data_IF_690777696711
#
_entry.id   IF_690777696711
#
_cell.length_a   1.000
_cell.length_b   1.000
_cell.length_c   1.000
_cell.angle_alpha   90.00
_cell.angle_beta   90.00
_cell.angle_gamma   90.00
#
_symmetry.space_group_name_H-M   'P 1'
#
loop_
_entity.id
_entity.type
_entity.pdbx_description
1 polymer ?
#
# COMPACT_ATOMS: atom_id res chain seq x y z
N UNK A 1 -32.08 -11.85 29.58
CA UNK A 1 -31.37 -10.71 29.40
C UNK A 1 -32.73 -9.95 29.10
N UNK A 2 -33.15 -9.24 30.26
CA UNK A 2 -34.08 -8.00 30.48
C UNK A 2 -34.12 -7.00 29.29
N UNK A 3 -35.21 -6.27 28.66
CA UNK A 3 -34.71 -5.25 27.82
C UNK A 3 -33.83 -3.94 28.53
N UNK A 4 -34.13 -3.84 29.51
CA UNK A 4 -33.32 -2.42 30.38
C UNK A 4 -32.03 -3.56 30.30
N UNK A 5 -31.57 -4.51 30.61
CA UNK A 5 -30.29 -4.94 30.51
C UNK A 5 -29.41 -4.58 28.61
N UNK A 6 -30.27 -5.04 27.45
CA UNK A 6 -29.88 -4.51 26.84
C UNK A 6 -29.73 -2.82 25.94
N UNK A 7 -30.61 -2.34 26.99
CA UNK A 7 -30.40 -0.84 26.46
C UNK A 7 -29.03 -0.29 26.86
N UNK A 8 -28.97 -0.70 28.34
CA UNK A 8 -27.04 -0.51 28.77
C UNK A 8 -26.05 -1.07 27.97
N UNK A 9 -26.29 -1.92 27.54
CA UNK A 9 -25.42 -2.52 26.73
C UNK A 9 -25.44 -2.42 24.68
N UNK A 10 -26.11 -1.74 25.06
CA UNK A 10 -26.33 -1.05 23.02
C UNK A 10 -25.20 -0.12 22.31
N UNK A 11 -24.80 -0.16 21.88
CA UNK A 11 -23.87 0.28 20.69
C UNK A 11 -23.47 1.55 21.09
N UNK A 12 -24.92 2.36 20.95
CA UNK A 12 -25.02 3.94 21.71
C UNK A 12 -25.29 4.50 23.12
N UNK A 13 -25.17 3.10 23.96
CA UNK A 13 -25.41 3.26 25.36
C UNK A 13 -23.19 3.24 25.72
N UNK A 14 -22.90 1.70 25.50
CA UNK A 14 -21.53 2.24 25.18
C UNK A 14 -20.32 3.11 24.43
N UNK A 15 -21.13 3.78 23.28
CA UNK A 15 -20.47 5.09 23.29
C UNK A 15 -20.63 5.87 24.05
N UNK A 16 -21.40 6.13 24.22
CA UNK A 16 -21.75 6.98 25.31
C UNK A 16 -20.40 7.40 26.31
N UNK A 17 -19.48 6.37 26.73
CA UNK A 17 -18.85 6.39 28.31
C UNK A 17 -17.53 6.00 27.75
N UNK A 18 -16.20 6.18 28.08
CA UNK A 18 -14.97 6.34 28.28
C UNK A 18 -14.74 4.20 28.18
N UNK A 19 -15.22 4.05 29.07
CA UNK A 19 -15.42 2.32 29.40
C UNK A 19 -15.80 1.85 28.37
N UNK A 20 -17.02 1.93 27.87
CA UNK A 20 -17.80 1.27 26.96
C UNK A 20 -17.13 1.52 25.69
N UNK A 21 -16.78 2.91 24.78
CA UNK A 21 -15.33 2.76 24.07
C UNK A 21 -14.48 2.13 23.95
N UNK A 22 -14.13 1.56 25.58
CA UNK A 22 -13.06 0.69 25.24
C UNK A 22 -13.25 -0.80 24.76
N UNK A 23 -14.38 -1.07 25.32
CA UNK A 23 -15.36 -2.41 25.47
C UNK A 23 -15.43 -2.59 23.78
N UNK A 24 -15.63 -1.67 23.16
CA UNK A 24 -16.18 -1.53 21.49
C UNK A 24 -14.80 -2.19 21.04
N UNK A 25 -13.97 -1.12 21.13
CA UNK A 25 -12.52 -1.01 20.57
C UNK A 25 -11.46 -2.36 20.84
N UNK A 26 -12.26 -3.13 22.12
CA UNK A 26 -11.24 -4.13 21.94
C UNK A 26 -12.31 -5.36 21.31
N UNK A 27 -13.53 -5.36 21.33
CA UNK A 27 -14.30 -6.36 20.23
C UNK A 27 -13.70 -6.14 18.71
N UNK A 28 -13.42 -4.80 18.35
CA UNK A 28 -13.02 -4.72 17.26
C UNK A 28 -11.57 -5.39 16.91
N UNK A 29 -10.60 -5.01 18.13
CA UNK A 29 -9.61 -5.43 17.60
C UNK A 29 -9.50 -7.20 17.48
N UNK A 30 -10.24 -7.82 18.07
CA UNK A 30 -10.76 -9.16 18.44
C UNK A 30 -11.33 -9.82 16.87
N UNK A 31 -12.05 -9.22 16.45
CA UNK A 31 -12.80 -9.34 14.87
C UNK A 31 -11.82 -9.67 13.94
N UNK A 32 -12.68 -10.89 12.78
CA UNK A 32 -11.73 -11.08 11.66
C UNK A 32 -10.84 -9.86 10.59
N UNK A 33 -11.82 -9.34 10.18
CA UNK A 33 -11.59 -8.49 9.87
C UNK A 33 -10.53 -7.12 9.94
N UNK A 34 -10.56 -6.95 11.38
CA UNK A 34 -8.98 -6.65 11.65
C UNK A 34 -8.01 -7.03 12.11
N UNK A 35 -8.03 -7.82 12.51
CA UNK A 35 -6.59 -8.74 12.49
C UNK A 35 -6.25 -9.23 10.65
N UNK A 36 -7.39 -9.52 9.96
CA UNK A 36 -6.56 -9.82 8.59
C UNK A 36 -5.87 -8.42 7.72
N UNK A 37 -6.55 -6.91 8.38
CA UNK A 37 -6.26 -5.85 8.03
C UNK A 37 -4.83 -5.18 8.58
N UNK A 38 -4.16 -5.82 9.90
CA UNK A 38 -3.09 -5.70 10.65
C UNK A 38 -2.29 -6.84 9.55
N UNK A 39 -2.30 -8.04 9.74
CA UNK A 39 -1.88 -9.10 8.92
C UNK A 39 -1.12 -8.52 7.62
N UNK A 40 -2.60 -8.21 6.47
CA UNK A 40 -2.05 -7.68 5.15
C UNK A 40 -1.13 -5.99 5.54
N UNK A 41 -1.10 -5.53 6.58
CA UNK A 41 -0.78 -4.15 6.91
C UNK A 41 0.77 -4.62 6.93
N UNK A 42 1.29 -5.60 7.74
CA UNK A 42 2.59 -5.70 8.47
C UNK A 42 3.19 -6.47 7.10
N UNK A 43 2.30 -7.12 6.75
CA UNK A 43 3.22 -7.48 5.54
C UNK A 43 3.28 -6.85 4.34
N UNK A 44 2.56 -5.74 3.83
CA UNK A 44 3.17 -5.07 3.17
C UNK A 44 3.85 -4.25 3.57
N UNK A 45 3.89 -3.52 4.49
CA UNK A 45 5.01 -2.64 5.51
C UNK A 45 6.20 -3.32 5.56
N UNK A 46 6.59 -4.46 5.57
CA UNK A 46 7.69 -5.53 5.54
C UNK A 46 8.05 -5.44 4.29
N UNK A 47 7.33 -6.49 2.92
CA UNK A 47 7.87 -6.75 1.76
C UNK A 47 7.91 -5.58 0.36
N UNK A 48 7.53 -4.57 1.16
CA UNK A 48 7.56 -3.08 -0.18
C UNK A 48 8.57 -2.92 -0.47
N UNK A 49 9.69 -2.47 0.87
CA UNK A 49 11.00 -1.94 0.75
C UNK A 49 11.37 -3.39 -0.30
N UNK A 50 11.53 -4.49 -0.17
CA UNK A 50 11.90 -5.27 -0.98
C UNK A 50 11.41 -5.87 -2.51
N UNK A 51 10.22 -5.25 -2.47
CA UNK A 51 9.75 -4.75 -4.04
C UNK A 51 10.32 -4.11 -4.62
N UNK A 52 10.30 -2.72 -3.77
CA UNK A 52 10.78 -1.65 -4.57
C UNK A 52 12.61 -1.94 -4.67
N UNK A 53 12.91 -2.26 -3.73
CA UNK A 53 14.38 -2.59 -4.65
C UNK A 53 14.81 -3.50 -5.80
N UNK A 54 13.81 -4.75 -5.80
CA UNK A 54 13.96 -4.99 -6.90
C UNK A 54 13.27 -5.05 -8.20
N UNK A 55 12.08 -4.02 -7.88
CA UNK A 55 11.92 -3.14 -9.28
C UNK A 55 12.61 -2.38 -9.74
N UNK A 56 13.22 -1.54 -8.89
CA UNK A 56 14.37 -0.55 -9.23
C UNK A 56 15.49 -1.38 -10.15
N UNK A 57 16.00 -2.11 -9.51
CA UNK A 57 17.19 -3.15 -9.72
C UNK A 57 17.04 -3.97 -10.99
N UNK A 58 15.94 -4.27 -11.48
CA UNK A 58 15.48 -4.82 -12.49
C UNK A 58 15.53 -3.79 -13.86
N UNK A 59 14.40 -2.42 -13.47
CA UNK A 59 14.27 -1.57 -14.36
C UNK A 59 15.53 -0.87 -14.61
N UNK A 60 16.49 -1.19 -13.92
CA UNK A 60 17.86 -0.33 -13.85
C UNK A 60 18.87 -1.03 -14.80
N UNK A 61 18.35 -2.32 -14.90
CA UNK A 61 19.12 -3.37 -15.64
C UNK A 61 18.54 -3.51 -17.08
N UNK A 62 17.10 -3.26 -16.87
CA UNK A 62 16.56 -3.33 -18.58
C UNK A 62 16.79 -2.02 -19.49
N UNK A 63 17.35 -0.85 -18.71
CA UNK A 63 17.32 0.22 -19.41
C UNK A 63 18.96 0.50 -19.72
N UNK A 64 19.82 -0.27 -18.65
CA UNK A 64 21.35 -0.45 -19.11
C UNK A 64 21.24 -1.24 -20.51
N UNK A 65 20.61 -2.34 -20.65
CA UNK A 65 20.48 -3.52 -21.79
C UNK A 65 19.97 -2.96 -22.62
N UNK A 66 19.24 -2.31 -22.55
CA UNK A 66 17.88 -1.86 -24.02
C UNK A 66 19.19 -0.15 -24.68
N UNK A 67 18.87 -1.03 -26.20
CA UNK A 67 19.93 -0.39 -27.01
C UNK A 67 19.18 1.22 -27.33
N UNK A 68 18.05 1.09 -27.27
CA UNK A 68 17.00 2.67 -27.76
C UNK A 68 16.10 3.08 -26.12
N UNK A 69 16.58 3.25 -25.14
CA UNK A 69 15.89 3.07 -23.92
C UNK A 69 14.92 4.55 -23.81
N UNK A 70 14.99 5.19 -24.63
CA UNK A 70 14.25 7.00 -25.17
C UNK A 70 13.21 6.11 -25.94
N UNK A 71 13.45 5.30 -26.76
CA UNK A 71 12.66 5.17 -27.29
C UNK A 71 11.54 4.31 -27.43
N UNK A 72 12.05 2.89 -26.54
CA UNK A 72 11.28 2.15 -25.63
C UNK A 72 10.10 2.59 -24.94
N UNK A 73 10.68 4.08 -23.92
CA UNK A 73 9.72 4.50 -22.82
C UNK A 73 8.71 5.20 -23.34
N UNK A 74 8.97 6.28 -24.58
CA UNK A 74 8.03 6.43 -25.03
C UNK A 74 6.98 5.73 -25.75
N UNK A 75 7.19 4.65 -26.30
CA UNK A 75 6.31 3.74 -26.68
C UNK A 75 4.87 2.95 -25.90
N UNK A 76 6.16 2.74 -24.94
CA UNK A 76 5.36 1.60 -23.18
C UNK A 76 4.35 3.26 -22.85
N UNK A 77 4.97 4.93 -22.75
CA UNK A 77 4.07 5.72 -22.34
C UNK A 77 3.02 5.82 -23.48
N UNK A 78 2.65 5.93 -24.33
CA UNK A 78 2.19 6.07 -25.43
C UNK A 78 0.75 4.96 -25.01
N UNK A 79 1.47 3.80 -25.00
CA UNK A 79 0.54 2.59 -24.91
C UNK A 79 -0.06 2.48 -23.48
N UNK A 80 0.37 3.19 -22.52
CA UNK A 80 -0.72 3.47 -20.83
C UNK A 80 -1.16 4.91 -21.11
N UNK A 81 -1.17 5.75 -22.01
CA UNK A 81 -1.70 7.12 -21.76
C UNK A 81 -1.36 7.45 -20.50
N UNK A 82 0.01 7.37 -20.12
CA UNK A 82 0.68 8.41 -19.66
C UNK A 82 2.68 8.44 -19.54
N UNK A 83 2.58 10.03 -18.90
CA UNK A 83 4.20 9.89 -19.16
C UNK A 83 4.81 10.05 -17.38
N UNK A 84 4.19 9.67 -16.71
CA UNK A 84 4.56 10.08 -15.47
C UNK A 84 6.03 9.12 -14.87
N UNK A 85 5.83 8.38 -15.84
CA UNK A 85 6.69 7.07 -15.91
C UNK A 85 8.39 7.40 -16.74
N UNK A 86 8.47 8.03 -17.26
CA UNK A 86 9.50 8.57 -18.41
C UNK A 86 10.44 9.15 -17.69
N UNK A 87 12.02 8.51 -17.94
CA UNK A 87 12.66 9.54 -17.36
C UNK A 87 13.25 10.47 -18.50
N UNK A 88 13.81 11.07 -17.85
CA UNK A 88 14.05 12.59 -19.08
C UNK A 88 15.38 12.14 -19.73
N UNK A 89 15.67 12.44 -21.03
CA UNK A 89 16.20 12.52 -21.87
C UNK A 89 18.04 12.27 -21.50
N UNK A 90 17.96 13.40 -20.33
CA UNK A 90 19.35 13.96 -19.80
C UNK A 90 19.65 12.89 -18.99
N UNK A 91 18.88 12.21 -18.05
CA UNK A 91 18.78 10.90 -17.24
C UNK A 91 19.75 9.71 -17.80
N UNK A 92 19.05 9.21 -18.90
CA UNK A 92 19.17 7.99 -19.43
C UNK A 92 20.80 7.67 -19.46
N UNK A 93 22.05 8.77 -20.48
CA UNK A 93 23.20 8.43 -20.11
C UNK A 93 23.70 8.51 -19.03
N UNK A 94 23.31 9.20 -17.89
CA UNK A 94 24.30 8.87 -16.35
C UNK A 94 23.86 7.79 -15.85
N UNK A 95 22.43 7.02 -16.51
CA UNK A 95 22.39 5.55 -15.85
C UNK A 95 22.99 4.15 -16.90
N UNK A 96 23.01 5.17 -18.01
CA UNK A 96 23.60 3.44 -18.63
C UNK A 96 25.33 3.34 -18.21
N UNK A 97 25.82 4.45 -17.69
CA UNK A 97 27.18 4.46 -17.60
C UNK A 97 27.45 4.44 -15.94
N UNK A 98 26.73 4.06 -14.89
CA UNK A 98 27.02 3.03 -13.93
C UNK A 98 27.27 2.25 -14.04
#
# INVERSE_FOLDING_TARGET
MSGKDQSVVSKEALMSTKSGKQIIKQGLFKSKGFKLFNQYKEEAESEFPKFAQRFTDDLFREIKNDSSPSDTQKAFSDEVCSTEIILENSEIPKIKSK
#
